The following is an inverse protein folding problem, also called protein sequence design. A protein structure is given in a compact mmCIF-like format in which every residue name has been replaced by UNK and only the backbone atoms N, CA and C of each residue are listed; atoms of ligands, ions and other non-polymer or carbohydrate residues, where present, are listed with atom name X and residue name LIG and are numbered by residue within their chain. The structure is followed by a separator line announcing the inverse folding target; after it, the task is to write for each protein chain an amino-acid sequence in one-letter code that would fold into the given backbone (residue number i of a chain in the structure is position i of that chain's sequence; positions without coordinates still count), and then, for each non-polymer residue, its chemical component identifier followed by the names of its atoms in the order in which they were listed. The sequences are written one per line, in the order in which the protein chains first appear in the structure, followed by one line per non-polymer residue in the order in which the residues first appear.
data_IF_326408346348
#
_entry.id   IF_326408346348
#
_cell.length_a   1.000
_cell.length_b   1.000
_cell.length_c   1.000
_cell.angle_alpha   90.00
_cell.angle_beta   90.00
_cell.angle_gamma   90.00
#
_symmetry.space_group_name_H-M   'P 1'
#
loop_
_entity.id
_entity.type
_entity.pdbx_description
1 polymer ?
#
# COMPACT_ATOMS: atom_id res chain seq x y z
N UNK A 1 -31.12 33.86 10.48
CA UNK A 1 -30.81 34.06 11.85
C UNK A 1 -29.59 33.83 12.46
N UNK A 2 -28.22 34.46 12.80
CA UNK A 2 -27.11 34.00 13.17
C UNK A 2 -27.12 34.13 14.40
N UNK A 3 -26.86 33.49 15.28
CA UNK A 3 -26.28 32.78 16.40
C UNK A 3 -25.35 33.15 16.54
N UNK A 4 -25.09 33.78 18.15
CA UNK A 4 -23.59 34.12 17.97
C UNK A 4 -22.82 32.96 18.32
N UNK A 5 -21.41 32.59 18.21
CA UNK A 5 -20.49 31.54 18.06
C UNK A 5 -20.25 31.03 19.88
N UNK A 6 -20.42 31.85 20.38
CA UNK A 6 -20.12 31.86 21.71
C UNK A 6 -21.22 30.76 22.29
N UNK A 7 -22.22 30.94 21.85
CA UNK A 7 -23.37 29.74 22.30
C UNK A 7 -23.04 28.47 21.99
N UNK A 8 -22.32 27.84 20.80
CA UNK A 8 -22.14 26.81 20.15
C UNK A 8 -21.49 26.27 20.73
N UNK A 9 -20.02 26.59 21.38
CA UNK A 9 -18.80 26.27 21.59
C UNK A 9 -19.65 25.73 23.72
N UNK A 10 -20.55 26.21 24.10
CA UNK A 10 -20.36 25.57 25.22
C UNK A 10 -21.51 24.23 25.62
N UNK A 11 -22.26 24.03 24.53
CA UNK A 11 -22.87 22.86 24.38
C UNK A 11 -21.24 21.52 23.93
N UNK A 12 -20.92 22.21 23.16
CA UNK A 12 -19.69 20.75 22.34
C UNK A 12 -18.80 21.03 23.39
N UNK A 13 -18.25 21.66 24.67
CA UNK A 13 -17.56 21.55 25.53
C UNK A 13 -17.92 20.09 26.57
N UNK A 14 -19.28 20.54 27.15
CA UNK A 14 -19.75 19.56 27.80
C UNK A 14 -19.86 17.93 27.31
N UNK A 15 -19.78 18.00 26.04
CA UNK A 15 -20.39 16.70 25.47
C UNK A 15 -18.54 16.22 25.11
N UNK A 16 -17.47 16.52 25.11
CA UNK A 16 -16.55 15.96 24.56
C UNK A 16 -16.13 15.55 25.89
N UNK A 17 -15.84 16.21 27.28
CA UNK A 17 -15.28 15.60 28.83
C UNK A 17 -16.29 14.08 28.93
N UNK A 18 -16.94 13.82 28.42
CA UNK A 18 -17.94 12.28 28.85
C UNK A 18 -17.58 11.59 27.48
N UNK A 19 -16.76 11.21 26.91
CA UNK A 19 -16.68 10.34 26.00
C UNK A 19 -15.02 9.37 25.84
N UNK A 20 -14.60 10.13 26.12
CA UNK A 20 -12.96 9.54 25.88
C UNK A 20 -12.33 9.83 26.95
N UNK A 21 -11.27 8.47 27.45
CA UNK A 21 -10.20 8.57 28.49
C UNK A 21 -8.84 8.51 27.64
N UNK A 22 -7.66 9.68 27.72
CA UNK A 22 -6.85 9.67 27.21
C UNK A 22 -6.60 10.94 26.50
N UNK A 23 -5.52 11.62 26.03
CA UNK A 23 -4.65 12.75 25.37
C UNK A 23 -5.57 13.50 24.20
N UNK A 24 -6.43 14.89 24.40
CA UNK A 24 -7.25 15.12 23.47
C UNK A 24 -6.13 16.35 22.88
N UNK A 25 -5.67 16.18 22.07
CA UNK A 25 -4.71 17.45 20.94
C UNK A 25 -6.01 18.09 20.19
N UNK A 26 -5.76 19.59 20.27
CA UNK A 26 -6.79 19.77 19.61
C UNK A 26 -5.90 20.43 17.60
N UNK A 27 -6.90 20.71 16.73
CA UNK A 27 -5.98 20.95 15.56
C UNK A 27 -7.04 22.01 15.33
N UNK A 28 -6.40 23.58 14.46
CA UNK A 28 -7.19 24.40 14.04
C UNK A 28 -6.54 25.42 12.52
N UNK A 29 -7.18 24.97 11.77
CA UNK A 29 -7.23 25.21 10.48
C UNK A 29 -8.18 26.54 10.11
N UNK A 30 -7.12 27.83 9.39
CA UNK A 30 -7.86 29.29 8.90
C UNK A 30 -8.53 29.19 7.38
N UNK A 31 -7.59 28.40 6.78
CA UNK A 31 -8.10 28.33 5.46
C UNK A 31 -7.60 26.93 5.12
N UNK A 32 -8.91 26.13 4.03
CA UNK A 32 -7.91 24.74 3.28
C UNK A 32 -6.54 25.34 2.75
N UNK A 33 -6.79 26.13 1.85
CA UNK A 33 -5.06 26.44 1.37
C UNK A 33 -4.10 27.13 1.92
N UNK A 34 -4.57 27.19 2.86
CA UNK A 34 -2.98 27.74 3.99
C UNK A 34 -2.18 25.99 4.53
N UNK A 35 -1.25 26.04 4.32
CA UNK A 35 -0.55 24.74 5.20
C UNK A 35 -0.06 25.29 6.38
N UNK A 36 -0.62 26.16 7.12
CA UNK A 36 0.09 26.58 8.57
C UNK A 36 -1.18 25.89 9.57
N UNK A 37 -0.78 24.92 10.10
CA UNK A 37 -1.92 24.38 11.13
C UNK A 37 -1.00 24.84 12.66
N UNK A 38 -1.74 25.42 13.86
CA UNK A 38 -1.81 25.38 15.08
C UNK A 38 -1.93 24.22 15.65
N UNK A 39 -1.42 23.68 16.47
CA UNK A 39 -2.05 22.11 17.31
C UNK A 39 -1.83 23.18 18.94
N UNK A 40 -2.67 22.72 20.09
CA UNK A 40 -2.06 22.83 20.95
C UNK A 40 -2.36 21.04 21.86
N UNK A 41 -1.78 20.80 22.22
CA UNK A 41 -1.11 19.72 23.15
C UNK A 41 -1.55 19.73 24.92
N UNK A 42 -2.30 18.35 25.47
CA UNK A 42 -2.07 18.27 26.91
C UNK A 42 -2.84 19.24 26.94
N UNK A 43 -3.92 19.21 26.36
CA UNK A 43 -5.20 20.03 26.81
C UNK A 43 -6.01 19.82 28.04
N UNK A 44 -5.63 20.68 28.52
CA UNK A 44 -6.97 20.64 30.21
C UNK A 44 -8.34 20.05 29.81
N UNK A 45 -9.09 19.10 29.99
CA UNK A 45 -9.93 18.49 29.65
C UNK A 45 -11.64 19.66 30.21
N UNK A 46 -11.03 20.27 31.61
CA UNK A 46 -12.17 20.75 31.98
C UNK A 46 -12.04 22.45 32.29
N UNK A 47 -11.24 22.83 31.21
CA UNK A 47 -10.68 24.15 31.12
C UNK A 47 -12.13 24.18 29.65
N UNK A 48 -13.14 25.44 29.48
CA UNK A 48 -13.93 25.71 28.14
C UNK A 48 -13.89 25.64 27.16
N UNK A 49 -13.91 25.25 25.97
CA UNK A 49 -13.44 25.57 24.48
C UNK A 49 -13.24 26.86 24.42
N UNK A 50 -13.68 27.98 24.90
CA UNK A 50 -13.90 29.13 24.86
C UNK A 50 -12.42 29.26 24.79
N UNK A 51 -12.03 28.88 26.34
CA UNK A 51 -10.95 29.60 27.22
C UNK A 51 -9.18 29.10 26.08
N UNK A 52 -9.66 28.06 25.34
CA UNK A 52 -8.95 26.96 24.13
C UNK A 52 -8.97 27.68 23.07
N UNK A 53 -10.05 28.29 22.78
CA UNK A 53 -9.69 29.06 21.52
C UNK A 53 -9.24 30.56 21.61
N UNK A 54 -9.55 31.03 23.10
CA UNK A 54 -8.84 32.30 23.20
C UNK A 54 -7.08 32.24 23.25
N UNK A 55 -7.21 30.98 23.56
CA UNK A 55 -5.76 30.73 23.86
C UNK A 55 -5.04 30.30 22.64
N UNK A 56 -5.57 30.07 21.74
CA UNK A 56 -5.07 29.22 19.82
C UNK A 56 -4.87 31.11 19.45
N UNK A 57 -5.95 31.92 19.83
CA UNK A 57 -6.22 33.16 19.56
C UNK A 57 -4.53 34.23 19.48
N UNK A 58 -4.86 33.60 20.92
CA UNK A 58 -3.37 35.00 21.22
C UNK A 58 -1.89 34.87 21.45
N UNK A 59 -1.51 33.00 21.13
CA UNK A 59 -0.34 32.37 20.59
C UNK A 59 0.23 32.35 19.47
N UNK A 60 -0.52 32.25 18.64
CA UNK A 60 -0.49 31.84 17.21
C UNK A 60 -0.84 32.67 16.03
N UNK A 61 -1.93 33.33 16.17
CA UNK A 61 -2.88 34.45 14.90
C UNK A 61 -2.52 35.87 15.23
N UNK A 62 -2.29 35.80 16.37
CA UNK A 62 -2.05 37.59 16.51
C UNK A 62 -3.01 38.56 16.91
N UNK A 63 -3.41 39.15 16.45
CA UNK A 63 -4.65 40.50 16.84
C UNK A 63 -6.22 40.23 16.18
N UNK A 64 -6.73 39.60 17.03
CA UNK A 64 -8.30 39.78 16.38
C UNK A 64 -8.99 39.95 15.37
N UNK A 65 -8.22 41.16 14.97
CA UNK A 65 -8.78 41.82 13.56
C UNK A 65 -8.62 41.18 12.24
N UNK A 66 -7.42 40.08 12.00
CA UNK A 66 -7.18 39.26 11.23
C UNK A 66 -8.03 38.26 11.12
N UNK A 67 -8.84 37.46 11.81
CA UNK A 67 -9.84 36.39 11.49
C UNK A 67 -11.17 37.28 11.07
N UNK A 68 -11.12 38.36 10.75
CA UNK A 68 -12.69 38.46 10.57
C UNK A 68 -12.48 37.94 9.22
N UNK A 69 -14.22 37.28 8.84
CA UNK A 69 -14.41 36.88 7.36
C UNK A 69 -13.64 35.21 7.16
N UNK A 70 -13.07 34.44 8.37
CA UNK A 70 -12.43 33.57 7.84
C UNK A 70 -13.21 32.22 8.60
N UNK A 71 -13.17 31.20 7.62
CA UNK A 71 -13.92 30.33 8.83
C UNK A 71 -12.68 29.13 9.09
N UNK A 72 -13.11 28.76 10.86
CA UNK A 72 -12.01 28.29 11.24
C UNK A 72 -13.20 27.00 11.38
N UNK A 73 -11.90 25.50 10.82
CA UNK A 73 -12.07 23.87 11.05
C UNK A 73 -11.25 24.21 12.35
N UNK A 74 -11.71 23.52 13.80
CA UNK A 74 -11.34 22.34 14.79
C UNK A 74 -11.69 21.17 14.66
N UNK A 75 -10.94 20.59 15.02
CA UNK A 75 -10.66 19.30 15.10
C UNK A 75 -10.32 18.38 16.02
N UNK A 76 -10.97 17.71 16.48
CA UNK A 76 -10.28 17.19 18.04
C UNK A 76 -10.08 15.71 17.50
N UNK A 77 -8.67 15.04 17.65
CA UNK A 77 -7.89 14.09 17.74
C UNK A 77 -7.70 13.59 19.03
N UNK A 78 -8.76 12.33 19.72
CA UNK A 78 -8.47 11.85 20.72
C UNK A 78 -7.31 10.79 20.54
N UNK A 79 -6.45 10.21 21.69
CA UNK A 79 -5.37 9.35 21.55
C UNK A 79 -6.14 8.74 22.46
N UNK A 80 -6.90 7.34 21.91
CA UNK A 80 -7.36 6.11 22.85
C UNK A 80 -5.95 5.66 23.29
N UNK A 81 -5.28 5.63 24.93
CA UNK A 81 -4.08 4.43 25.24
C UNK A 81 -4.87 3.35 25.27
N UNK A 82 -4.59 2.12 24.87
CA UNK A 82 -5.34 0.95 24.46
C UNK A 82 -4.51 0.78 26.25
N UNK A 83 -5.48 0.56 27.29
CA UNK A 83 -5.55 0.46 28.33
C UNK A 83 -5.08 -1.36 28.43
N UNK A 84 -3.70 -1.82 28.65
CA UNK A 84 -3.66 -3.25 28.60
C UNK A 84 -3.86 -3.83 29.83
N UNK A 85 -5.06 -4.54 29.37
CA UNK A 85 -5.88 -5.01 30.29
C UNK A 85 -5.17 -6.60 30.72
N UNK A 86 -4.60 -6.84 31.83
CA UNK A 86 -4.41 -7.84 32.53
C UNK A 86 -5.32 -9.03 31.91
N UNK A 87 -4.32 -9.98 30.74
CA UNK A 87 -5.31 -11.11 30.58
C UNK A 87 -5.65 -12.31 31.37
N UNK A 88 -6.22 -12.09 32.45
CA UNK A 88 -5.97 -13.11 33.60
C UNK A 88 -7.44 -13.43 33.76
N UNK A 89 -8.65 -12.73 33.53
CA UNK A 89 -10.10 -13.44 33.68
C UNK A 89 -11.01 -12.77 32.22
N UNK A 90 -10.63 -13.83 31.18
CA UNK A 90 -12.31 -13.70 30.86
C UNK A 90 -12.36 -15.05 29.72
N UNK A 91 -12.60 -16.65 30.13
CA UNK A 91 -12.77 -18.04 29.52
C UNK A 91 -14.30 -17.94 29.85
N UNK A 92 -15.10 -17.30 30.05
CA UNK A 92 -16.42 -17.40 30.06
C UNK A 92 -17.47 -16.50 28.51
N UNK A 93 -16.76 -15.67 28.25
CA UNK A 93 -17.72 -14.68 26.96
C UNK A 93 -17.30 -14.90 25.48
N UNK A 94 -17.37 -16.25 24.90
CA UNK A 94 -16.83 -16.68 23.65
C UNK A 94 -18.38 -18.00 23.00
N UNK A 95 -19.57 -17.23 23.26
CA UNK A 95 -21.13 -18.06 22.61
C UNK A 95 -22.00 -17.59 22.69
N UNK A 96 -22.00 -16.69 21.63
CA UNK A 96 -23.33 -16.14 21.17
C UNK A 96 -22.63 -15.08 19.90
N UNK A 97 -22.09 -15.18 19.04
CA UNK A 97 -22.09 -14.51 17.53
C UNK A 97 -22.35 -15.40 15.90
N UNK A 98 -23.64 -16.08 16.15
CA UNK A 98 -23.84 -16.70 15.00
C UNK A 98 -25.29 -16.83 14.63
N UNK A 99 -25.99 -15.67 14.24
CA UNK A 99 -27.21 -15.65 13.40
C UNK A 99 -27.30 -14.31 13.25
N UNK A 100 -27.11 -13.36 12.15
CA UNK A 100 -27.54 -11.82 11.60
C UNK A 100 -28.08 -11.85 10.34
N UNK A 101 -29.23 -12.10 9.94
CA UNK A 101 -29.77 -12.32 8.52
C UNK A 101 -29.70 -10.60 7.83
N UNK A 102 -28.50 -11.29 7.21
CA UNK A 102 -28.22 -9.97 5.79
C UNK A 102 -29.71 -8.85 5.51
N UNK A 103 -29.79 -8.36 6.06
CA UNK A 103 -31.06 -6.86 5.86
C UNK A 103 -30.12 -6.10 4.77
N UNK A 104 -31.00 -6.01 3.53
CA UNK A 104 -30.40 -5.80 2.56
C UNK A 104 -30.98 -3.68 2.71
N UNK A 105 -29.63 -3.10 3.46
CA UNK A 105 -29.35 -1.67 3.74
C UNK A 105 -29.18 -1.22 2.87
N UNK A 106 -29.32 -0.23 2.31
CA UNK A 106 -28.93 1.10 0.94
C UNK A 106 -27.68 1.18 1.41
N UNK A 107 -26.65 1.35 0.79
CA UNK A 107 -25.54 1.57 0.93
C UNK A 107 -25.25 2.99 1.59
N UNK A 108 -24.51 3.52 2.50
CA UNK A 108 -24.36 4.27 3.23
C UNK A 108 -24.19 5.76 1.80
N UNK A 109 -24.46 6.80 1.96
CA UNK A 109 -24.08 7.79 1.29
C UNK A 109 -22.11 7.81 1.12
N UNK A 110 -21.74 7.19 0.06
CA UNK A 110 -20.43 7.38 -0.03
C UNK A 110 -19.44 8.86 0.02
N UNK A 111 -19.06 9.19 1.29
CA UNK A 111 -18.11 10.27 1.10
C UNK A 111 -16.83 9.55 0.36
N UNK A 112 -16.90 10.01 -0.73
CA UNK A 112 -15.58 9.59 -1.47
C UNK A 112 -13.91 10.26 -0.60
N UNK A 113 -13.09 9.98 -0.88
CA UNK A 113 -11.47 10.40 -0.41
C UNK A 113 -11.62 11.63 -1.25
N UNK A 114 -11.79 11.63 -2.20
CA UNK A 114 -11.84 12.74 -3.68
C UNK A 114 -12.78 12.89 -4.17
N UNK A 115 -12.63 14.53 -3.74
CA UNK A 115 -14.25 15.34 -4.05
C UNK A 115 -14.22 16.89 -4.05
N UNK A 116 -14.43 17.40 -5.44
CA UNK A 116 -15.06 17.13 -6.53
C UNK A 116 -13.92 16.80 -7.22
N UNK A 117 -14.19 15.28 -8.27
CA UNK A 117 -13.33 14.97 -8.91
C UNK A 117 -14.49 14.86 -10.28
N UNK A 118 -13.85 14.73 -11.51
CA UNK A 118 -14.82 14.73 -12.58
C UNK A 118 -14.04 13.42 -13.35
N UNK A 119 -15.11 12.13 -13.13
CA UNK A 119 -15.07 11.12 -13.51
C UNK A 119 -15.35 10.68 -14.93
N UNK A 120 -14.91 9.93 -15.95
CA UNK A 120 -15.69 9.21 -17.01
C UNK A 120 -15.69 7.69 -17.17
N UNK A 121 -17.02 7.23 -17.59
CA UNK A 121 -16.59 5.71 -17.87
C UNK A 121 -16.08 5.40 -18.43
N UNK A 122 -15.31 4.38 -18.40
CA UNK A 122 -14.82 3.74 -19.62
C UNK A 122 -15.06 1.90 -19.54
N UNK A 123 -15.18 1.72 -20.63
CA UNK A 123 -15.53 0.04 -21.02
C UNK A 123 -13.99 -0.68 -20.94
N UNK A 124 -14.51 -1.82 -19.96
CA UNK A 124 -12.79 -2.33 -20.03
C UNK A 124 -13.30 -3.78 -20.26
N UNK A 125 -11.98 -4.63 -20.44
CA UNK A 125 -12.29 -6.48 -20.51
C UNK A 125 -11.68 -6.60 -18.81
N UNK A 126 -12.35 -7.19 -17.75
CA UNK A 126 -11.68 -7.80 -17.03
C UNK A 126 -10.42 -8.89 -16.99
N UNK A 127 -9.16 -8.93 -16.50
CA UNK A 127 -8.35 -9.84 -15.75
C UNK A 127 -8.33 -10.39 -14.76
N UNK A 128 -8.00 -11.70 -14.07
CA UNK A 128 -8.21 -11.79 -12.85
C UNK A 128 -7.13 -12.98 -13.04
N UNK A 129 -6.61 -13.42 -11.70
CA UNK A 129 -5.87 -14.86 -11.20
C UNK A 129 -6.52 -15.07 -9.74
N UNK A 130 -6.17 -16.51 -9.99
CA UNK A 130 -6.00 -17.30 -8.63
C UNK A 130 -4.51 -18.02 -8.49
N UNK A 131 -4.68 -18.33 -7.02
CA UNK A 131 -3.21 -18.91 -6.76
C UNK A 131 -4.05 -20.79 -6.41
N UNK A 132 -3.27 -21.36 -7.04
CA UNK A 132 -3.76 -22.71 -6.81
C UNK A 132 -3.09 -23.31 -5.51
N UNK A 133 -3.40 -24.52 -5.07
CA UNK A 133 -2.97 -25.33 -4.28
C UNK A 133 -1.74 -26.04 -4.53
N UNK A 134 -1.23 -26.44 -5.90
CA UNK A 134 0.14 -26.82 -6.09
C UNK A 134 0.80 -25.57 -6.32
N UNK A 135 0.58 -24.25 -6.15
CA UNK A 135 1.31 -22.99 -6.03
C UNK A 135 1.40 -22.85 -7.04
N UNK A 136 0.93 -22.81 -8.42
CA UNK A 136 0.73 -22.42 -9.76
C UNK A 136 -0.01 -20.53 -9.74
N UNK A 137 0.04 -20.14 -10.20
CA UNK A 137 -1.18 -18.66 -10.88
C UNK A 137 -1.51 -18.95 -12.22
N UNK A 138 -2.99 -19.12 -11.83
CA UNK A 138 -3.38 -18.93 -13.18
C UNK A 138 -4.59 -17.94 -13.16
N UNK A 139 -4.17 -17.49 -14.87
CA UNK A 139 -5.19 -16.08 -14.96
C UNK A 139 -6.45 -16.29 -15.85
N UNK A 140 -7.65 -15.37 -15.56
CA UNK A 140 -8.78 -15.50 -16.46
C UNK A 140 -9.46 -14.64 -16.64
N UNK A 141 -9.73 -14.45 -18.01
CA UNK A 141 -9.75 -13.12 -18.92
C UNK A 141 -12.02 -13.42 -18.76
N UNK A 142 -12.32 -12.19 -18.42
CA UNK A 142 -13.68 -12.19 -18.78
C UNK A 142 -14.15 -11.73 -19.71
N UNK A 143 -15.30 -12.27 -21.00
CA UNK A 143 -15.48 -12.22 -21.78
C UNK A 143 -16.75 -11.07 -21.86
N UNK A 144 -17.25 -11.29 -20.60
CA UNK A 144 -18.27 -9.53 -20.47
C UNK A 144 -17.28 -8.73 -19.94
N UNK A 145 -17.60 -7.60 -20.38
CA UNK A 145 -17.71 -5.99 -20.35
C UNK A 145 -17.96 -5.47 -19.03
N UNK A 146 -17.14 -4.60 -18.64
CA UNK A 146 -17.74 -3.94 -17.08
C UNK A 146 -17.49 -2.47 -17.63
N UNK A 147 -17.39 -1.94 -16.50
CA UNK A 147 -16.90 -0.22 -16.85
C UNK A 147 -16.03 -0.01 -15.46
N UNK A 148 -15.48 1.16 -15.81
CA UNK A 148 -14.43 1.68 -14.45
C UNK A 148 -14.49 3.30 -15.12
N UNK A 149 -14.73 4.30 -13.95
CA UNK A 149 -14.77 5.50 -13.66
C UNK A 149 -13.80 6.01 -13.55
N UNK A 150 -12.82 6.83 -14.29
CA UNK A 150 -11.81 7.11 -14.55
C UNK A 150 -11.91 8.83 -14.43
N UNK A 151 -10.87 9.43 -13.84
CA UNK A 151 -10.54 11.04 -14.04
C UNK A 151 -10.19 11.83 -15.31
N UNK A 152 -10.62 12.38 -15.67
CA UNK A 152 -10.52 13.07 -17.04
C UNK A 152 -9.08 13.64 -16.90
N UNK A 153 -8.32 13.40 -18.16
CA UNK A 153 -6.59 13.59 -18.26
C UNK A 153 -6.26 14.90 -17.28
N UNK A 154 -6.95 15.79 -17.49
CA UNK A 154 -6.23 17.28 -17.20
C UNK A 154 -6.67 17.06 -15.16
N UNK A 155 -7.26 16.21 -14.66
CA UNK A 155 -7.31 16.09 -13.22
C UNK A 155 -6.43 14.83 -12.98
N UNK A 156 -5.40 14.27 -13.46
CA UNK A 156 -3.94 12.83 -13.49
C UNK A 156 -2.94 13.67 -14.09
N UNK A 157 -2.46 14.32 -15.45
CA UNK A 157 -1.93 14.48 -15.64
C UNK A 157 -0.25 15.31 -15.14
N UNK A 158 -0.79 16.10 -13.85
CA UNK A 158 -0.57 16.57 -13.26
C UNK A 158 0.42 15.90 -11.67
N UNK A 159 1.13 15.92 -11.33
CA UNK A 159 1.47 15.54 -9.73
C UNK A 159 0.74 15.73 -8.53
N UNK A 160 0.21 17.09 -9.17
CA UNK A 160 -0.18 17.80 -7.84
C UNK A 160 -1.83 17.62 -8.27
N UNK A 161 -2.56 17.09 -9.13
CA UNK A 161 -3.88 17.06 -9.81
C UNK A 161 -4.75 16.22 -8.53
N UNK A 162 -5.72 16.45 -8.53
CA UNK A 162 -6.78 15.24 -7.65
C UNK A 162 -6.69 14.39 -8.07
N UNK A 163 -7.21 13.63 -9.26
CA UNK A 163 -6.85 12.09 -10.23
C UNK A 163 -5.61 11.45 -10.28
N UNK A 164 -4.61 12.26 -9.25
CA UNK A 164 -3.40 11.93 -9.01
C UNK A 164 -2.62 11.22 -7.62
N UNK A 165 -2.52 10.01 -7.37
CA UNK A 165 -2.15 9.10 -6.45
C UNK A 165 -0.90 9.34 -6.23
N UNK A 166 0.28 9.70 -7.00
CA UNK A 166 1.47 9.13 -6.60
C UNK A 166 2.23 8.24 -7.85
N UNK A 167 3.78 8.32 -7.47
CA UNK A 167 4.56 7.87 -8.92
C UNK A 167 5.66 7.03 -7.80
N UNK A 168 6.06 5.73 -7.98
CA UNK A 168 7.27 5.09 -7.88
C UNK A 168 8.18 5.02 -9.08
N UNK A 169 9.44 4.07 -8.68
CA UNK A 169 10.31 4.18 -9.29
C UNK A 169 9.73 3.70 -11.16
N UNK A 170 9.11 2.64 -11.50
CA UNK A 170 8.30 2.72 -12.48
C UNK A 170 7.14 2.62 -13.03
N UNK A 171 6.50 2.83 -11.63
CA UNK A 171 4.71 2.81 -12.05
C UNK A 171 4.32 4.34 -11.28
N UNK A 172 3.21 4.80 -12.12
CA UNK A 172 2.46 6.07 -11.74
C UNK A 172 0.95 5.08 -11.31
N UNK A 173 0.20 5.88 -10.23
CA UNK A 173 -0.89 5.07 -9.40
C UNK A 173 -2.10 6.60 -10.08
N UNK A 174 -2.84 6.10 -10.24
CA UNK A 174 -4.27 7.22 -10.60
C UNK A 174 -5.19 6.57 -9.93
N UNK A 175 -5.97 7.74 -9.06
CA UNK A 175 -7.77 7.47 -8.68
C UNK A 175 -8.54 6.61 -9.60
N UNK A 176 -9.42 6.37 -9.35
CA UNK A 176 -10.24 5.55 -10.20
C UNK A 176 -11.24 4.51 -9.10
N UNK A 177 -12.73 4.63 -9.33
CA UNK A 177 -13.64 3.93 -8.74
C UNK A 177 -14.53 2.83 -9.94
N UNK A 178 -14.48 2.08 -9.02
CA UNK A 178 -15.53 0.49 -9.51
C UNK A 178 -16.29 0.11 -8.79
N UNK A 179 -17.56 -0.35 -9.28
CA UNK A 179 -18.59 -0.87 -8.63
C UNK A 179 -18.66 -0.18 -7.08
N UNK A 180 -19.04 1.40 -7.01
CA UNK A 180 -19.20 1.93 -5.97
C UNK A 180 -17.53 1.91 -5.10
N UNK A 181 -16.57 1.19 -5.60
CA UNK A 181 -15.39 1.37 -4.72
C UNK A 181 -14.44 2.38 -5.16
N UNK A 182 -13.40 2.48 -4.57
CA UNK A 182 -12.36 3.51 -4.91
C UNK A 182 -10.61 2.42 -4.65
N UNK A 183 -10.37 2.78 -6.07
CA UNK A 183 -9.14 2.28 -6.41
C UNK A 183 -7.81 3.18 -6.99
N UNK A 184 -6.85 2.76 -6.78
CA UNK A 184 -5.70 3.32 -7.55
C UNK A 184 -5.57 2.08 -8.68
N UNK A 185 -5.35 2.87 -9.98
CA UNK A 185 -4.81 1.78 -11.26
C UNK A 185 -3.53 2.59 -11.31
N UNK A 186 -2.73 0.95 -11.69
CA UNK A 186 -1.75 1.68 -12.15
C UNK A 186 -1.21 1.54 -13.58
N UNK A 187 -0.06 1.89 -13.67
CA UNK A 187 0.55 1.56 -15.49
C UNK A 187 2.10 2.22 -15.51
N UNK A 188 2.76 1.44 -16.07
CA UNK A 188 4.24 1.57 -16.34
C UNK A 188 4.63 3.07 -16.82
N UNK A 189 5.66 3.62 -16.33
CA UNK A 189 5.82 4.84 -16.78
C UNK A 189 6.97 5.17 -17.69
N UNK A 190 7.59 4.28 -18.40
CA UNK A 190 8.58 3.93 -19.70
C UNK A 190 7.37 3.78 -20.92
N UNK A 191 7.45 5.58 -21.57
CA UNK A 191 6.55 5.29 -22.48
C UNK A 191 7.16 4.92 -23.89
N UNK A 192 8.44 4.03 -24.09
CA UNK A 192 8.54 3.15 -24.96
C UNK A 192 8.26 1.73 -25.15
N UNK A 193 7.67 1.16 -24.16
CA UNK A 193 6.87 -0.25 -24.22
C UNK A 193 5.89 -0.81 -24.63
N UNK A 194 6.35 -1.54 -25.46
CA UNK A 194 5.15 -2.35 -26.42
C UNK A 194 3.91 -2.50 -25.55
N UNK A 195 2.67 -2.50 -26.37
CA UNK A 195 1.75 -2.58 -25.88
C UNK A 195 1.36 -4.38 -25.58
N UNK A 196 2.44 -5.45 -25.55
CA UNK A 196 2.29 -6.43 -25.40
C UNK A 196 3.36 -6.74 -24.00
N UNK A 197 3.93 -5.46 -24.03
CA UNK A 197 5.10 -5.75 -22.93
C UNK A 197 4.28 -4.99 -21.56
N UNK A 198 3.58 -4.23 -22.02
CA UNK A 198 2.55 -3.05 -20.55
C UNK A 198 1.51 -4.47 -19.76
N UNK A 199 1.16 -5.42 -20.72
CA UNK A 199 0.37 -6.28 -20.14
C UNK A 199 1.19 -7.70 -19.32
N UNK A 200 2.10 -8.03 -20.14
CA UNK A 200 2.80 -9.09 -19.23
C UNK A 200 3.73 -8.52 -18.44
N UNK A 201 4.18 -6.86 -18.02
CA UNK A 201 4.75 -6.20 -17.00
C UNK A 201 3.90 -6.67 -15.97
N UNK A 202 1.99 -6.19 -16.52
CA UNK A 202 1.27 -6.01 -15.32
C UNK A 202 0.67 -7.33 -14.84
N UNK A 203 0.95 -8.30 -15.85
CA UNK A 203 0.46 -9.85 -15.13
C UNK A 203 1.63 -10.26 -14.73
N UNK A 204 2.65 -9.66 -13.96
CA UNK A 204 4.11 -10.26 -13.55
C UNK A 204 3.80 -9.93 -12.17
N UNK A 205 3.22 -8.59 -12.26
CA UNK A 205 3.07 -8.04 -11.16
C UNK A 205 1.86 -8.15 -9.87
N UNK A 206 0.71 -8.55 -10.95
CA UNK A 206 -0.61 -9.24 -9.97
C UNK A 206 0.04 -10.80 -9.93
N UNK A 207 0.98 -11.70 -11.01
CA UNK A 207 1.07 -13.07 -10.20
C UNK A 207 1.48 -12.68 -8.99
N UNK A 208 3.22 -11.69 -8.86
CA UNK A 208 3.31 -11.83 -7.76
C UNK A 208 2.57 -11.20 -6.22
N UNK A 209 1.63 -10.19 -6.27
CA UNK A 209 0.77 -10.28 -5.45
C UNK A 209 0.02 -11.09 -5.36
N UNK A 210 -0.81 -12.21 -5.97
CA UNK A 210 -1.10 -13.24 -6.12
C UNK A 210 -0.42 -14.50 -5.17
N UNK A 211 0.64 -14.42 -5.87
CA UNK A 211 1.54 -15.79 -5.01
C UNK A 211 1.77 -14.84 -3.23
N UNK A 212 1.84 -13.78 -3.42
CA UNK A 212 2.35 -13.61 -2.03
C UNK A 212 1.02 -13.24 -0.73
N UNK A 213 -0.36 -13.43 -1.75
CA UNK A 213 -1.68 -13.52 -0.71
C UNK A 213 -1.74 -15.24 -0.62
N UNK A 214 -1.60 -16.19 -1.71
CA UNK A 214 -1.80 -17.52 -1.32
C UNK A 214 -0.39 -18.00 -0.44
N UNK A 215 0.79 -17.51 -0.21
CA UNK A 215 2.17 -17.73 0.65
C UNK A 215 1.36 -17.52 2.18
N UNK A 216 0.79 -16.01 2.19
CA UNK A 216 0.27 -15.42 3.19
C UNK A 216 -1.35 -16.33 4.16
N UNK A 217 -2.22 -17.07 3.27
CA UNK A 217 -3.00 -18.10 3.62
C UNK A 217 -2.03 -19.47 4.45
N UNK A 218 -1.09 -20.11 3.68
CA UNK A 218 -0.36 -20.58 4.70
C UNK A 218 0.24 -20.66 5.74
N UNK A 219 1.05 -19.16 5.78
CA UNK A 219 1.88 -18.66 6.50
C UNK A 219 0.43 -18.60 8.03
N UNK A 220 -0.57 -18.32 7.78
CA UNK A 220 -1.48 -17.67 9.03
C UNK A 220 -1.78 -19.05 9.21
N UNK A 221 -2.24 -20.40 8.53
CA UNK A 221 -2.05 -21.95 9.25
C UNK A 221 -1.42 -21.87 9.90
N UNK A 222 -0.04 -22.34 9.08
CA UNK A 222 1.23 -22.37 9.91
C UNK A 222 1.43 -21.83 11.83
N UNK A 223 0.62 -20.76 11.80
CA UNK A 223 0.88 -19.81 12.66
C UNK A 223 -0.37 -20.11 13.79
N UNK A 224 -0.91 -20.85 13.20
CA UNK A 224 -2.52 -21.12 13.77
C UNK A 224 -2.19 -22.74 14.38
N UNK A 225 -1.46 -23.71 13.83
CA UNK A 225 -1.04 -24.76 14.40
C UNK A 225 0.27 -24.73 15.34
N UNK A 226 1.11 -23.34 15.44
CA UNK A 226 2.19 -23.08 16.38
C UNK A 226 1.90 -22.34 17.45
N UNK A 227 0.06 -22.36 17.52
CA UNK A 227 -0.50 -21.43 18.57
C UNK A 227 0.18 -20.03 18.55
N UNK A 228 0.38 -19.27 17.81
CA UNK A 228 1.50 -18.44 17.39
C UNK A 228 0.28 -17.07 16.53
N UNK A 229 -0.32 -16.37 18.04
CA UNK A 229 -0.41 -15.19 17.50
C UNK A 229 0.19 -14.03 16.97
N UNK A 230 -0.53 -13.84 15.77
CA UNK A 230 0.37 -13.37 14.74
C UNK A 230 -0.48 -11.77 14.38
N UNK A 231 -0.12 -10.37 14.83
CA UNK A 231 -0.58 -8.90 14.06
C UNK A 231 -1.13 -9.35 13.01
N UNK A 232 -2.45 -9.02 12.61
CA UNK A 232 -2.95 -9.07 11.12
C UNK A 232 -2.38 -8.11 10.87
N UNK A 233 -2.49 -8.78 9.32
CA UNK A 233 -1.71 -8.06 8.22
C UNK A 233 -2.46 -9.42 6.56
N UNK A 234 -2.15 -8.41 5.92
CA UNK A 234 -2.60 -9.40 4.32
C UNK A 234 -2.06 -8.04 3.52
N UNK A 235 -2.37 -8.93 1.99
CA UNK A 235 -1.86 -8.44 1.11
C UNK A 235 -3.42 -7.69 -0.18
N UNK A 236 -2.59 -6.72 -0.63
CA UNK A 236 -4.07 -5.31 -1.34
C UNK A 236 -4.28 -6.74 -2.70
N UNK A 237 -4.70 -7.44 -2.22
CA UNK A 237 -4.92 -8.16 -3.84
C UNK A 237 -6.70 -8.58 -3.66
N UNK A 238 -7.06 -8.91 -3.07
CA UNK A 238 -8.62 -8.67 -2.75
C UNK A 238 -9.04 -7.67 -3.41
N UNK A 239 -10.09 -8.25 -4.54
CA UNK A 239 -10.52 -7.12 -5.57
C UNK A 239 -9.65 -6.79 -6.38
N UNK A 240 -8.66 -7.13 -6.37
CA UNK A 240 -7.45 -6.74 -7.49
C UNK A 240 -7.74 -7.26 -9.36
N UNK A 241 -7.77 -6.43 -9.95
CA UNK A 241 -7.66 -6.98 -11.46
C UNK A 241 -6.41 -6.14 -12.34
N UNK A 242 -6.24 -6.70 -13.39
CA UNK A 242 -6.01 -6.11 -14.63
C UNK A 242 -6.97 -5.72 -15.42
N UNK A 243 -7.11 -4.62 -16.11
CA UNK A 243 -8.47 -4.03 -16.95
C UNK A 243 -7.65 -3.75 -18.25
N UNK A 244 -8.23 -4.03 -19.32
CA UNK A 244 -8.13 -3.92 -20.76
C UNK A 244 -8.59 -2.74 -21.05
N UNK A 245 -8.54 -1.69 -21.29
CA UNK A 245 -9.64 -0.62 -21.70
C UNK A 245 -9.92 -0.96 -23.33
N UNK A 246 -11.22 -0.82 -23.80
CA UNK A 246 -11.45 -0.30 -24.84
C UNK A 246 -11.02 0.56 -25.86
N UNK A 247 -10.43 0.99 -26.57
CA UNK A 247 -10.08 2.27 -27.55
C UNK A 247 -11.59 2.59 -27.92
N UNK A 248 -12.09 3.99 -28.01
CA UNK A 248 -13.15 4.46 -27.99
C UNK A 248 -12.95 4.98 -29.83
N UNK A 249 -13.37 4.50 -30.86
CA UNK A 249 -13.20 4.67 -32.24
C UNK A 249 -13.61 6.12 -32.59
N UNK A 250 -15.07 7.53 -31.91
CA UNK A 250 -14.99 8.33 -31.97
C UNK A 250 -14.38 9.46 -30.78
N UNK A 251 -13.63 9.27 -30.45
CA UNK A 251 -12.56 10.09 -29.22
C UNK A 251 -11.22 9.86 -29.30
N UNK A 252 -10.56 10.56 -30.21
CA UNK A 252 -9.27 10.72 -30.40
C UNK A 252 -8.86 11.05 -28.74
N UNK A 253 -9.59 11.16 -27.63
CA UNK A 253 -9.00 11.31 -26.49
C UNK A 253 -8.74 9.56 -25.54
N UNK A 254 -7.97 9.62 -25.62
CA UNK A 254 -6.98 8.23 -24.45
C UNK A 254 -7.37 8.44 -22.83
N UNK A 255 -8.34 7.79 -22.20
CA UNK A 255 -8.42 8.06 -20.97
C UNK A 255 -7.19 7.84 -19.99
N UNK A 256 -6.45 6.80 -20.57
CA UNK A 256 -5.05 6.50 -20.37
C UNK A 256 -3.52 6.66 -21.25
N UNK A 257 -2.79 6.65 -20.42
CA UNK A 257 -1.59 6.57 -21.65
C UNK A 257 -1.24 5.10 -22.03
N UNK A 258 -1.41 4.24 -21.50
CA UNK A 258 -1.53 2.71 -21.63
C UNK A 258 -3.57 2.26 -21.51
N UNK A 259 -3.63 1.32 -22.46
CA UNK A 259 -4.90 1.04 -22.52
C UNK A 259 -4.49 -0.72 -21.28
N UNK A 260 -3.62 -1.08 -20.71
CA UNK A 260 -3.58 -1.90 -19.77
C UNK A 260 -3.72 -1.14 -18.20
N UNK A 261 -4.29 -1.52 -17.30
CA UNK A 261 -3.75 -1.03 -15.90
C UNK A 261 -3.99 -2.44 -15.02
N UNK A 262 -3.28 -2.30 -14.09
CA UNK A 262 -3.91 -2.92 -12.71
C UNK A 262 -4.63 -2.14 -11.66
N UNK A 263 -5.30 -2.45 -11.26
CA UNK A 263 -6.13 -1.96 -10.19
C UNK A 263 -6.48 -2.56 -8.74
N UNK A 264 -5.89 -2.06 -7.78
CA UNK A 264 -6.37 -2.29 -6.54
C UNK A 264 -7.25 -1.35 -5.63
N UNK A 265 -7.75 -2.17 -4.79
CA UNK A 265 -8.68 -1.73 -3.72
C UNK A 265 -7.49 -0.35 -3.67
N UNK A 266 -7.91 1.06 -2.41
CA UNK A 266 -7.51 2.16 -2.43
C UNK A 266 -7.47 2.13 -1.14
N UNK A 267 -5.99 1.82 -0.74
CA UNK A 267 -5.43 2.43 0.49
C UNK A 267 -6.03 4.05 1.10
N UNK A 268 -6.09 4.39 2.33
CA UNK A 268 -6.08 5.47 2.52
C UNK A 268 -4.87 6.28 2.32
N UNK A 269 -4.96 7.48 1.89
CA UNK A 269 -3.84 8.08 1.23
C UNK A 269 -3.93 9.84 1.39
N UNK A 270 -4.81 10.43 2.17
CA UNK A 270 -5.46 11.77 2.48
C UNK A 270 -4.02 12.40 3.04
N UNK A 271 -3.65 13.85 3.03
CA UNK A 271 -2.73 14.68 3.68
C UNK A 271 -2.61 13.67 5.35
N UNK A 272 -3.91 13.44 6.15
CA UNK A 272 -3.64 13.08 7.43
C UNK A 272 -3.68 11.63 7.57
N UNK A 273 -3.37 10.71 6.56
CA UNK A 273 -3.24 9.63 6.58
C UNK A 273 -2.05 8.89 6.94
N UNK A 274 -1.26 7.54 7.96
CA UNK A 274 0.00 7.92 7.96
C UNK A 274 0.47 6.72 6.55
N UNK A 275 1.66 7.15 6.94
CA UNK A 275 2.99 7.30 4.92
C UNK A 275 2.98 5.90 5.22
N UNK A 276 2.80 5.50 3.71
CA UNK A 276 3.33 3.89 3.49
C UNK A 276 5.18 3.47 4.51
N UNK A 277 4.48 2.39 4.84
CA UNK A 277 6.01 2.13 5.82
C UNK A 277 6.76 0.72 5.32
N UNK A 278 7.67 0.97 5.02
CA UNK A 278 8.58 -0.24 4.51
C UNK A 278 9.07 -1.20 5.49
N UNK A 279 8.66 -2.33 5.48
CA UNK A 279 9.18 -3.34 6.47
C UNK A 279 10.34 -4.37 6.05
N UNK A 280 10.66 -4.48 4.72
CA UNK A 280 11.72 -5.00 4.24
C UNK A 280 12.33 -4.10 2.82
N UNK A 281 13.43 -3.93 2.48
CA UNK A 281 13.83 -3.79 1.17
C UNK A 281 14.26 -4.86 0.42
N UNK A 282 14.88 -4.29 -0.81
CA UNK A 282 15.16 -5.19 -1.88
C UNK A 282 16.07 -5.59 -1.22
N UNK A 283 17.37 -4.68 -1.09
CA UNK A 283 18.75 -5.92 -0.50
C UNK A 283 19.25 -5.70 1.03
N UNK A 284 18.62 -5.18 1.65
CA UNK A 284 18.85 -4.70 3.03
C UNK A 284 16.85 -5.31 3.79
N UNK A 285 16.73 -6.31 4.82
CA UNK A 285 15.89 -6.50 5.36
C UNK A 285 15.62 -5.35 6.64
N UNK A 286 16.07 -4.69 7.11
CA UNK A 286 15.86 -3.82 7.96
C UNK A 286 15.93 -4.11 9.73
N UNK A 287 15.93 -3.23 10.44
CA UNK A 287 15.57 -3.96 11.98
C UNK A 287 13.81 -4.27 12.29
N UNK A 288 13.45 -5.01 13.34
CA UNK A 288 12.17 -5.35 13.02
C UNK A 288 12.13 -4.78 14.82
N UNK A 289 11.10 -3.94 14.18
CA UNK A 289 11.10 -2.47 15.63
C UNK A 289 9.87 -2.45 16.27
N UNK A 290 9.10 -3.10 15.47
CA UNK A 290 7.41 -3.08 15.86
C UNK A 290 7.13 -4.69 15.60
N UNK A 291 5.92 -4.75 16.17
CA UNK A 291 5.27 -6.18 15.73
C UNK A 291 4.78 -6.61 14.26
N UNK A 292 4.61 -5.34 13.93
CA UNK A 292 4.25 -5.41 12.43
C UNK A 292 5.39 -6.02 11.62
N UNK A 293 6.57 -4.98 11.78
CA UNK A 293 7.90 -5.07 11.29
C UNK A 293 8.30 -6.96 11.69
N UNK A 294 8.51 -7.36 12.93
CA UNK A 294 8.71 -8.57 13.20
C UNK A 294 7.65 -10.16 12.60
N UNK A 295 6.51 -9.46 12.34
CA UNK A 295 5.55 -10.27 11.73
C UNK A 295 5.89 -10.77 10.22
N UNK A 296 6.42 -9.77 9.73
CA UNK A 296 6.48 -9.28 8.54
C UNK A 296 7.61 -9.84 7.89
N UNK A 297 8.53 -10.21 8.68
CA UNK A 297 9.93 -10.14 8.46
C UNK A 297 9.76 -11.72 8.28
N UNK A 298 9.04 -12.31 9.38
CA UNK A 298 8.84 -13.96 9.73
C UNK A 298 8.00 -14.14 8.83
N UNK A 299 7.53 -13.69 8.07
CA UNK A 299 6.83 -13.89 6.50
C UNK A 299 7.78 -14.14 5.56
N UNK A 300 8.31 -13.32 5.57
CA UNK A 300 9.35 -13.13 4.60
C UNK A 300 10.37 -14.14 4.65
N UNK A 301 10.96 -14.46 5.58
CA UNK A 301 11.80 -15.82 6.23
C UNK A 301 10.87 -17.34 6.11
N UNK A 302 9.59 -17.08 6.48
CA UNK A 302 8.77 -18.58 5.85
C UNK A 302 8.61 -18.67 4.57
N UNK A 303 8.64 -17.92 3.62
CA UNK A 303 8.22 -17.97 2.42
C UNK A 303 9.95 -18.74 1.78
N UNK A 304 11.00 -18.28 2.30
CA UNK A 304 12.18 -18.93 2.17
C UNK A 304 11.86 -20.73 2.31
N UNK A 305 11.38 -20.75 3.62
CA UNK A 305 11.58 -22.03 4.32
C UNK A 305 10.41 -23.10 3.23
N UNK A 306 9.65 -22.24 3.18
CA UNK A 306 8.13 -23.04 2.92
C UNK A 306 8.23 -23.09 1.07
N UNK A 307 9.30 -22.72 0.02
CA UNK A 307 9.33 -22.38 -1.00
C UNK A 307 10.55 -23.59 -1.04
N UNK A 308 11.04 -24.41 -0.09
CA UNK A 308 12.19 -24.89 0.26
C UNK A 308 13.49 -24.56 -0.45
N UNK A 309 13.66 -23.39 0.07
CA UNK A 309 14.65 -22.56 -0.56
C UNK A 309 14.73 -21.51 -1.61
N UNK A 310 13.93 -22.11 -2.50
CA UNK A 310 13.85 -21.33 -4.07
C UNK A 310 13.71 -19.99 -4.01
N UNK A 311 12.68 -19.73 -3.28
CA UNK A 311 12.40 -17.91 -3.12
C UNK A 311 12.28 -17.31 -1.97
N UNK A 312 12.60 -15.96 -1.81
CA UNK A 312 11.70 -14.95 -0.52
C UNK A 312 11.34 -13.80 -1.11
N UNK A 313 10.53 -13.42 -0.74
CA UNK A 313 9.64 -12.32 -0.92
C UNK A 313 10.44 -11.23 -0.10
N UNK A 314 10.34 -9.62 -1.13
CA UNK A 314 11.39 -8.66 -0.13
C UNK A 314 10.45 -7.67 -0.51
N UNK A 315 11.07 -5.84 -0.33
CA UNK A 315 10.63 -5.09 -0.92
C UNK A 315 8.74 -4.48 -0.11
N UNK A 316 8.53 -5.36 1.19
CA UNK A 316 7.14 -6.01 1.68
C UNK A 316 7.44 -4.34 2.47
N UNK A 317 6.35 -3.66 1.79
CA UNK A 317 5.50 -2.06 2.22
C UNK A 317 3.94 -2.04 1.93
N UNK A 318 3.69 -1.15 3.31
CA UNK A 318 2.24 -0.95 3.20
C UNK A 318 1.97 0.03 3.71
N UNK A 319 0.06 0.06 4.60
CA UNK A 319 -0.20 0.89 4.73
C UNK A 319 -1.19 0.36 5.98
N UNK A 320 -1.97 0.63 7.13
CA UNK A 320 -3.38 0.42 7.69
C UNK A 320 -4.20 0.72 7.03
N UNK A 321 -5.19 -0.02 6.23
CA UNK A 321 -6.47 -0.07 5.53
C UNK A 321 -7.75 0.77 6.65
N UNK A 322 -8.46 1.21 5.85
CA UNK A 322 -9.40 1.89 6.53
C UNK A 322 -10.19 1.05 7.67
N UNK A 323 -9.58 -0.61 7.70
CA UNK A 323 -10.72 -1.18 9.21
C UNK A 323 -9.19 -1.60 10.15
N UNK A 324 -7.95 -0.57 9.81
CA UNK A 324 -6.93 -1.64 10.84
C UNK A 324 -5.93 -2.24 10.55
N UNK A 325 -6.48 -2.69 9.31
CA UNK A 325 -5.60 -3.74 9.24
C UNK A 325 -4.13 -3.54 8.52
N UNK A 326 -3.24 -3.98 8.47
CA UNK A 326 -1.87 -3.78 7.58
C UNK A 326 -1.97 -4.13 6.27
N UNK A 327 -1.79 -3.55 5.39
CA UNK A 327 -2.57 -3.70 4.39
C UNK A 327 -0.89 -3.67 3.14
N UNK A 328 -0.43 -4.95 2.80
CA UNK A 328 0.75 -4.62 1.94
C UNK A 328 0.61 -4.58 0.48
N UNK A 329 2.08 -3.67 -0.39
CA UNK A 329 1.41 -3.34 -1.67
C UNK A 329 2.97 -3.29 -1.86
N UNK A 330 2.49 -3.67 -3.62
CA UNK A 330 3.73 -3.65 -4.23
C UNK A 330 5.15 -4.69 -3.73
N UNK A 331 4.48 -5.90 -3.35
CA UNK A 331 5.78 -6.68 -2.94
C UNK A 331 6.68 -7.22 -4.09
N UNK A 332 8.02 -7.63 -3.93
CA UNK A 332 9.44 -8.18 -5.24
C UNK A 332 9.16 -9.40 -4.33
N UNK A 333 9.89 -10.06 -5.26
CA UNK A 333 10.67 -11.61 -4.85
C UNK A 333 11.91 -11.84 -5.70
N UNK A 334 12.76 -12.49 -4.96
CA UNK A 334 14.07 -13.02 -5.54
C UNK A 334 14.04 -14.57 -5.77
N UNK A 335 14.53 -14.67 -6.84
CA UNK A 335 14.70 -16.77 -7.13
C UNK A 335 15.56 -16.80 -7.30
N UNK A 336 16.36 -18.26 -7.00
CA UNK A 336 17.05 -19.14 -6.77
C UNK A 336 17.36 -19.49 -8.49
N UNK A 337 16.76 -19.45 -9.25
CA UNK A 337 16.55 -19.77 -10.61
C UNK A 337 16.47 -18.80 -11.43
N UNK A 338 17.16 -17.78 -11.33
CA UNK A 338 16.87 -16.71 -12.46
C UNK A 338 16.68 -17.02 -13.86
N UNK A 339 15.41 -16.78 -14.14
CA UNK A 339 15.31 -16.60 -16.02
C UNK A 339 15.76 -15.60 -16.40
N UNK A 340 16.96 -15.58 -17.08
CA UNK A 340 17.98 -14.95 -17.58
C UNK A 340 17.07 -14.30 -18.72
N UNK A 341 15.99 -14.81 -19.49
CA UNK A 341 15.22 -14.60 -20.46
C UNK A 341 14.16 -13.76 -20.10
N UNK A 342 13.72 -13.63 -18.77
CA UNK A 342 12.43 -13.10 -18.02
C UNK A 342 12.58 -11.50 -18.14
N UNK A 343 13.17 -10.50 -18.77
CA UNK A 343 13.23 -8.85 -18.68
C UNK A 343 11.72 -8.70 -18.45
N UNK A 344 11.08 -9.20 -17.67
CA UNK A 344 9.74 -8.87 -17.24
C UNK A 344 9.39 -9.05 -15.60
N UNK A 345 10.49 -9.59 -15.34
CA UNK A 345 10.57 -9.84 -13.87
C UNK A 345 11.92 -8.92 -13.44
N UNK A 346 11.75 -7.66 -13.83
CA UNK A 346 12.73 -6.36 -13.45
C UNK A 346 13.56 -6.73 -12.06
N UNK A 347 12.50 -6.78 -10.95
CA UNK A 347 12.83 -6.98 -9.66
C UNK A 347 13.48 -8.51 -9.35
N UNK A 348 13.73 -9.73 -10.10
CA UNK A 348 14.44 -10.37 -9.16
C UNK A 348 16.02 -10.69 -9.47
N UNK A 349 16.61 -10.14 -8.23
CA UNK A 349 18.03 -9.72 -8.43
C UNK A 349 18.72 -11.39 -8.14
N UNK A 350 18.20 -12.41 -8.10
CA UNK A 350 18.23 -13.91 -8.30
C UNK A 350 19.29 -14.29 -6.83
N UNK A 351 19.85 -15.58 -6.94
CA UNK A 351 20.74 -15.92 -5.97
C UNK A 351 21.16 -15.02 -4.94
N UNK A 352 22.18 -14.61 -5.60
CA UNK A 352 22.39 -13.20 -5.06
C UNK A 352 21.88 -12.26 -4.07
N UNK A 353 20.84 -12.27 -4.37
CA UNK A 353 20.05 -11.58 -3.15
C UNK A 353 18.79 -12.57 -2.60
N UNK A 354 18.56 -13.14 -2.66
CA UNK A 354 18.58 -14.22 -2.10
C UNK A 354 19.16 -14.71 -0.53
N UNK A 355 20.49 -14.60 -0.87
CA UNK A 355 22.04 -14.85 -0.16
C UNK A 355 21.66 -13.93 0.82
N UNK A 356 21.99 -12.50 0.15
CA UNK A 356 21.93 -11.31 0.54
C UNK A 356 20.82 -10.97 1.74
N UNK A 357 19.62 -11.35 1.58
CA UNK A 357 19.04 -11.60 2.06
C UNK A 357 18.52 -11.93 3.43
N UNK A 358 19.35 -13.86 3.20
CA UNK A 358 19.35 -14.80 4.19
C UNK A 358 20.09 -13.88 5.13
N UNK A 359 21.77 -13.64 4.94
CA UNK A 359 22.30 -13.26 5.47
C UNK A 359 22.24 -11.69 6.54
N UNK A 360 21.81 -11.35 6.29
CA UNK A 360 20.71 -9.97 6.76
C UNK A 360 19.99 -10.08 7.53
N UNK A 361 18.86 -10.90 7.08
CA UNK A 361 17.90 -11.57 8.62
C UNK A 361 18.32 -12.34 9.60
N UNK A 362 19.32 -13.30 9.08
CA UNK A 362 20.11 -14.02 10.05
C UNK A 362 20.43 -13.20 11.46
N UNK A 363 20.76 -11.94 11.26
CA UNK A 363 21.44 -11.26 12.26
C UNK A 363 20.57 -11.06 13.37
N UNK A 364 19.10 -10.94 12.76
CA UNK A 364 18.12 -10.12 13.42
C UNK A 364 17.21 -11.40 14.44
N UNK A 365 17.32 -12.57 13.22
CA UNK A 365 15.68 -13.71 13.22
C UNK A 365 16.21 -13.91 14.96
N UNK A 366 17.59 -14.63 15.38
CA UNK A 366 16.97 -15.12 16.84
C UNK A 366 16.01 -14.17 17.74
N UNK A 367 15.70 -13.08 17.68
CA UNK A 367 15.47 -11.64 18.70
C UNK A 367 14.18 -11.23 18.04
N UNK A 368 13.81 -11.95 16.35
CA UNK A 368 12.03 -11.43 16.28
C UNK A 368 11.47 -12.86 16.56
N UNK A 369 10.47 -12.23 17.58
CA UNK A 369 9.63 -13.30 18.79
C UNK A 369 8.89 -14.26 17.58
N UNK A 370 8.15 -13.98 16.64
CA UNK A 370 7.51 -14.52 15.56
C UNK A 370 7.99 -15.60 15.11
N UNK A 371 9.71 -15.69 14.27
CA UNK A 371 10.46 -16.06 13.89
C UNK A 371 10.43 -17.31 14.77
N UNK A 372 10.62 -17.24 16.14
CA UNK A 372 10.69 -18.30 17.41
C UNK A 372 9.84 -18.69 17.37
N UNK A 373 8.84 -18.34 17.55
CA UNK A 373 7.69 -18.83 17.99
C UNK A 373 6.52 -19.81 16.89
N UNK A 374 7.21 -19.61 15.73
CA UNK A 374 7.23 -20.50 14.43
C UNK A 374 7.72 -21.35 14.25
N UNK A 375 8.46 -21.18 14.81
CA UNK A 375 10.04 -22.36 14.41
C UNK A 375 10.67 -22.25 13.05
N UNK A 376 10.71 -20.83 12.85
CA UNK A 376 11.14 -21.24 11.49
C UNK A 376 12.98 -21.39 11.73
N UNK A 377 13.02 -22.55 11.93
CA UNK A 377 14.92 -22.91 11.51
C UNK A 377 15.37 -22.98 10.16
N UNK A 378 16.58 -22.98 9.86
CA UNK A 378 17.12 -23.66 8.51
C UNK A 378 17.57 -22.34 7.66
N UNK A 379 17.28 -21.17 7.73
CA UNK A 379 17.29 -20.13 6.47
C UNK A 379 18.68 -19.93 6.90
N UNK A 380 19.63 -20.78 7.56
CA UNK A 380 21.39 -20.50 7.59
C UNK A 380 22.42 -20.43 6.06
N UNK A 381 22.78 -19.01 5.66
CA UNK A 381 23.08 -19.60 4.19
C UNK A 381 23.85 -20.83 3.96
N UNK A 382 24.63 -21.17 4.53
CA UNK A 382 25.54 -22.27 4.52
C UNK A 382 24.40 -23.76 4.74
N UNK A 383 23.41 -23.72 5.07
CA UNK A 383 22.85 -25.26 4.83
C UNK A 383 21.92 -25.36 3.71
N UNK A 384 22.31 -24.89 2.74
CA UNK A 384 21.51 -24.87 1.20
C UNK A 384 22.95 -24.84 0.37
N UNK A 385 23.54 -25.34 -0.12
CA UNK A 385 25.05 -25.66 -1.00
C UNK A 385 23.93 -26.79 -1.22
N UNK A 386 22.60 -26.21 -2.44
CA UNK A 386 21.98 -26.82 -3.19
C UNK A 386 23.06 -27.23 -4.28
N UNK A 387 23.77 -28.25 -4.84
CA UNK A 387 24.49 -28.73 -5.36
C UNK A 387 23.78 -28.64 -7.08
N UNK A 388 24.43 -27.21 -7.62
CA UNK A 388 23.82 -26.69 -8.66
C UNK A 388 24.88 -27.05 -9.79
N UNK A 389 24.90 -28.67 -9.61
CA UNK A 389 25.78 -28.66 -10.76
C UNK A 389 25.49 -28.26 -12.40
N UNK A 390 26.74 -27.92 -12.20
CA UNK A 390 26.60 -26.44 -13.36
C UNK A 390 26.15 -27.37 -14.98
N UNK A 391 25.12 -27.11 -15.46
CA UNK A 391 24.21 -26.78 -16.14
C UNK A 391 25.35 -26.71 -17.55
N UNK A 392 25.80 -27.57 -17.96
CA UNK A 392 26.79 -27.66 -19.66
C UNK A 392 27.85 -26.57 -19.17
N UNK A 393 28.59 -26.52 -19.75
CA UNK A 393 29.67 -25.05 -20.38
C UNK A 393 28.81 -24.32 -21.20
N UNK A 394 28.72 -22.79 -21.15
CA UNK A 394 28.01 -21.78 -22.16
C UNK A 394 28.41 -22.21 -22.99
N UNK A 395 28.52 -22.07 -24.54
CA UNK A 395 29.18 -21.90 -25.62
C UNK A 395 29.70 -20.62 -25.18
N UNK A 396 31.16 -20.08 -25.42
CA UNK A 396 31.88 -19.44 -25.34
C UNK A 396 31.02 -18.12 -26.16
N UNK A 397 30.62 -16.68 -25.30
CA UNK A 397 30.59 -15.59 -26.01
C UNK A 397 31.46 -14.94 -27.05
N UNK A 398 31.77 -15.14 -28.56
CA UNK A 398 32.35 -14.55 -29.13
C UNK A 398 32.87 -13.16 -28.80
N UNK A 399 34.46 -13.34 -28.31
CA UNK A 399 34.38 -11.82 -28.27
C UNK A 399 33.98 -10.82 -29.30
N UNK A 400 33.63 -9.53 -28.59
CA UNK A 400 33.46 -8.71 -29.52
C UNK A 400 34.23 -7.51 -29.67
N UNK A 401 35.49 -8.12 -31.10
CA UNK A 401 36.31 -7.15 -31.36
C UNK A 401 36.10 -5.43 -31.19
N UNK A 402 36.64 -4.97 -30.92
CA UNK A 402 36.62 -3.44 -30.33
C UNK A 402 36.34 -2.65 -31.66
N UNK A 403 35.18 -2.16 -31.84
CA UNK A 403 34.96 -1.40 -33.26
C UNK A 403 35.14 0.08 -33.08
N UNK A 404 36.74 0.03 -33.98
CA UNK A 404 37.59 1.35 -34.06
C UNK A 404 36.52 1.70 -34.74
N UNK A 405 35.45 3.31 -34.56
CA UNK A 405 35.13 4.27 -35.14
C UNK A 405 36.22 5.29 -35.51
N UNK A 406 36.63 5.29 -36.53
CA UNK A 406 38.09 6.88 -36.69
C UNK A 406 36.42 6.90 -37.93
N UNK A 407 36.18 8.30 -37.91
CA UNK A 407 35.73 9.67 -38.58
C UNK A 407 35.87 10.87 -38.56
N UNK A 408 36.97 11.57 -38.08
CA UNK A 408 36.76 12.49 -38.51
C UNK A 408 36.01 13.16 -40.28
N UNK A 409 35.24 14.15 -39.76
CA UNK A 409 35.18 14.99 -41.23
C UNK A 409 34.17 15.83 -40.85
N UNK A 410 35.17 17.14 -41.27
CA UNK A 410 34.47 18.67 -41.56
C UNK A 410 33.61 19.48 -40.81
N UNK A 411 34.01 20.54 -40.02
CA UNK A 411 33.63 21.77 -39.88
C UNK A 411 34.04 22.67 -41.13
N UNK A 412 33.26 22.72 -42.01
CA UNK A 412 32.81 24.75 -42.90
C UNK A 412 32.04 24.72 -43.78
N UNK A 413 31.16 25.80 -43.62
CA UNK A 413 31.11 27.00 -45.21
C UNK A 413 29.96 26.91 -45.45
N UNK A 414 28.86 27.20 -45.15
CA UNK A 414 28.22 28.06 -46.34
C UNK A 414 27.18 29.14 -45.37
#
# INVERSE_FOLDING_TARGET
MVRPFTKFCTSLTTYLAFLFRGTVSVYAQIDETTNGYASLQGVDRERPLTALLEEFQNHRWGKPQKLQDRQLAVRFVALVEELDVDDDEDDRYSKKASSARASKRKPPRTHWTRNPITLQAHPFKKITCSYAEDGRVTFSKSDVEDSIEIPHPKEWELENAAGFIGKGASKRGLYARYKGMEYVITQPMDEHLAHDDVELILKKEMELLCQCHGFKKVFDQHAVGNLCNIVAFKFNFEDAFIGELKPSMTSQSRPLPRLHFLATPLLPCGSFDKKIQKFTGNDVVGEATTAHHEAIHAFAHFSYLYSQGYLVFCDLQGMLDKTGIMCLIDPQVHTRAVKREDRHAYWDGGPNMVNKFLEDHYKGCSSNRYCKRLKLCGANPETFEIDIQPSHPSPRRPEKKPKKHDLNFLINGQ
#
